data_IF_834691321589
#
_entry.id   IF_834691321589
#
_cell.length_a   1.000
_cell.length_b   1.000
_cell.length_c   1.000
_cell.angle_alpha   90.00
_cell.angle_beta   90.00
_cell.angle_gamma   90.00
#
_symmetry.space_group_name_H-M   'P 1'
#
loop_
_entity.id
_entity.type
_entity.pdbx_description
1 polymer ?
#
# COMPACT_ATOMS: atom_id res chain seq x y z
N UNK A 1 -0.69 2.60 -1.44
CA UNK A 1 -0.24 2.56 -0.42
C UNK A 1 -0.52 1.39 0.59
N UNK A 2 -0.07 1.30 1.99
CA UNK A 2 0.39 -0.14 2.38
C UNK A 2 -1.18 -0.47 3.13
N UNK A 3 -1.14 -1.99 2.68
CA UNK A 3 -2.06 -2.96 3.29
C UNK A 3 -1.79 -3.40 4.51
N UNK A 4 -2.61 -2.90 5.58
CA UNK A 4 -2.64 -3.79 6.56
C UNK A 4 -4.26 -4.71 7.42
N UNK A 5 -4.28 -5.35 7.12
CA UNK A 5 -5.15 -6.68 7.40
C UNK A 5 -5.13 -7.06 8.27
N UNK A 6 -5.76 -7.77 8.94
CA UNK A 6 -6.18 -8.53 10.10
C UNK A 6 -6.15 -7.85 11.42
N UNK A 7 -6.23 -8.60 13.05
CA UNK A 7 -6.11 -8.36 13.96
C UNK A 7 -4.87 -7.97 13.99
N UNK A 8 -4.57 -6.46 15.08
CA UNK A 8 -3.04 -6.35 15.45
C UNK A 8 -1.89 -5.82 14.74
N UNK A 9 -2.66 -6.20 13.51
CA UNK A 9 -1.68 -4.86 12.08
C UNK A 9 -1.83 -3.60 11.82
N UNK A 10 -2.66 -3.06 12.32
CA UNK A 10 -2.48 -1.73 12.95
C UNK A 10 -1.70 -1.13 13.99
N UNK A 11 -1.87 -1.81 14.97
CA UNK A 11 -1.32 -1.69 16.40
C UNK A 11 0.14 -1.66 16.81
N UNK A 12 1.26 -0.32 16.85
CA UNK A 12 2.27 -0.31 17.25
C UNK A 12 2.85 -1.11 16.03
N UNK A 13 2.79 -0.11 14.65
CA UNK A 13 3.49 0.11 13.76
C UNK A 13 4.75 0.84 13.97
N UNK A 14 6.01 0.28 13.41
CA UNK A 14 7.09 1.08 13.05
C UNK A 14 7.04 1.86 12.09
N UNK A 15 7.20 3.05 11.80
CA UNK A 15 6.71 4.16 11.28
C UNK A 15 7.82 5.03 10.95
N UNK A 16 8.34 5.36 9.46
CA UNK A 16 9.04 6.77 9.07
C UNK A 16 8.18 8.08 9.06
N UNK A 17 8.07 9.04 9.92
CA UNK A 17 7.34 10.09 9.21
C UNK A 17 8.28 11.04 8.68
N UNK A 18 8.01 10.97 7.37
CA UNK A 18 9.02 12.02 6.21
C UNK A 18 8.67 12.97 6.11
N UNK A 19 8.96 14.26 6.85
CA UNK A 19 8.69 15.71 6.54
C UNK A 19 9.52 16.58 5.74
N UNK A 20 8.83 17.61 5.21
CA UNK A 20 9.40 18.41 4.28
C UNK A 20 9.09 19.78 4.92
N UNK A 21 10.44 20.64 4.82
CA UNK A 21 10.14 22.03 5.48
C UNK A 21 9.09 22.87 4.77
N UNK A 22 9.05 23.12 3.28
CA UNK A 22 7.95 23.47 2.79
C UNK A 22 6.43 22.77 2.67
N UNK A 23 6.47 21.51 3.61
CA UNK A 23 5.20 20.61 3.87
C UNK A 23 4.47 21.42 4.62
N UNK A 24 3.62 22.42 4.80
CA UNK A 24 3.07 23.00 5.80
C UNK A 24 2.01 23.82 4.47
N UNK A 25 0.51 24.06 5.35
CA UNK A 25 -0.32 24.84 4.32
C UNK A 25 -0.24 26.41 4.57
N UNK A 26 -0.93 26.78 3.81
CA UNK A 26 -0.64 28.38 3.82
C UNK A 26 -0.80 29.43 5.05
N UNK A 27 -1.84 29.16 5.69
CA UNK A 27 -2.12 29.48 7.14
C UNK A 27 -1.12 28.49 8.50
N UNK A 28 -0.21 28.18 7.91
CA UNK A 28 0.88 27.39 9.03
C UNK A 28 0.23 26.10 10.00
N UNK A 29 -1.07 25.90 9.92
CA UNK A 29 -1.92 25.51 10.95
C UNK A 29 -1.82 24.01 11.06
N UNK A 30 -1.51 23.77 9.27
CA UNK A 30 -0.88 21.99 9.76
C UNK A 30 -0.32 21.80 8.73
N UNK A 31 0.42 20.58 8.81
CA UNK A 31 2.09 20.38 8.57
C UNK A 31 1.50 18.63 7.48
N UNK A 32 1.67 18.31 6.58
CA UNK A 32 1.89 17.71 5.57
C UNK A 32 3.31 16.42 6.28
N UNK A 33 3.04 15.28 6.61
CA UNK A 33 3.60 14.00 7.17
C UNK A 33 3.58 12.92 6.32
N UNK A 34 4.34 12.49 5.23
CA UNK A 34 4.50 11.39 4.49
C UNK A 34 4.67 10.09 5.74
N UNK A 35 3.85 9.49 6.09
CA UNK A 35 3.96 8.22 6.93
C UNK A 35 4.57 7.00 5.91
N UNK A 36 5.38 6.57 6.33
CA UNK A 36 5.48 5.22 5.85
C UNK A 36 5.86 3.65 7.16
N UNK A 37 5.86 2.63 6.43
CA UNK A 37 5.88 1.38 7.23
C UNK A 37 7.93 1.04 7.12
N UNK A 38 7.96 1.09 8.27
CA UNK A 38 9.37 0.62 8.15
C UNK A 38 9.74 -0.67 7.83
N UNK A 39 10.45 -0.85 6.56
CA UNK A 39 10.97 -2.03 5.71
C UNK A 39 11.21 -2.89 6.70
N UNK A 40 12.01 -2.54 7.88
CA UNK A 40 12.65 -4.00 8.71
C UNK A 40 11.18 -4.11 9.03
N UNK A 41 10.19 -3.66 9.99
CA UNK A 41 9.33 -3.69 10.92
C UNK A 41 8.71 -4.81 9.31
N UNK A 42 8.25 -6.23 10.45
CA UNK A 42 7.55 -7.93 9.97
C UNK A 42 6.62 -7.37 9.10
N UNK A 43 5.55 -6.04 8.64
CA UNK A 43 4.48 -5.91 7.92
C UNK A 43 5.16 -5.25 6.41
N UNK A 44 6.70 -4.47 6.88
CA UNK A 44 6.86 -4.02 5.85
C UNK A 44 7.35 -4.48 4.13
N UNK A 45 8.17 -5.78 4.51
CA UNK A 45 8.75 -6.98 3.04
C UNK A 45 7.51 -7.29 2.44
N UNK A 46 6.26 -7.66 3.02
CA UNK A 46 5.23 -8.03 1.73
C UNK A 46 4.64 -6.88 0.75
N UNK A 47 4.52 -5.27 1.07
CA UNK A 47 4.39 -4.47 0.93
C UNK A 47 4.87 -3.87 -0.61
N UNK A 48 4.47 -3.64 -1.97
CA UNK A 48 4.65 -3.22 -2.86
C UNK A 48 5.07 -1.57 -2.52
N UNK A 49 3.97 -1.11 -1.93
CA UNK A 49 4.20 0.15 -1.50
C UNK A 49 4.28 0.39 -0.02
N UNK A 50 5.06 1.00 0.75
CA UNK A 50 5.13 1.21 2.14
C UNK A 50 4.13 2.70 2.25
N UNK A 51 3.67 3.49 2.10
CA UNK A 51 3.30 4.75 2.10
C UNK A 51 1.58 4.69 3.02
N UNK A 52 1.17 5.18 3.89
CA UNK A 52 0.30 5.15 4.64
C UNK A 52 -0.93 5.56 3.74
N UNK A 53 -0.60 6.76 3.31
CA UNK A 53 -1.81 7.17 2.47
C UNK A 53 -1.43 7.36 1.06
N UNK A 54 -2.13 7.33 0.00
CA UNK A 54 -1.56 7.74 -1.37
C UNK A 54 -2.66 8.46 -2.46
N UNK A 55 -2.97 9.40 -2.54
CA UNK A 55 -4.07 10.01 -3.35
C UNK A 55 -3.62 10.59 -4.35
N UNK A 56 -4.17 10.27 -5.35
CA UNK A 56 -4.02 10.82 -6.78
C UNK A 56 -4.40 12.25 -7.11
N UNK A 57 -3.31 13.04 -7.14
CA UNK A 57 -4.13 14.59 -7.67
C UNK A 57 -2.94 14.81 -9.11
N UNK A 58 -4.16 15.69 -9.44
CA UNK A 58 -3.67 16.37 -11.15
C UNK A 58 -3.11 17.47 -10.90
N UNK A 59 -2.06 17.69 -11.56
CA UNK A 59 -0.71 19.03 -11.95
C UNK A 59 -1.68 19.74 -12.45
N UNK A 60 -1.38 21.06 -12.84
CA UNK A 60 -1.63 22.28 -13.33
C UNK A 60 -1.27 21.81 -15.07
N UNK A 61 -0.36 20.63 -15.08
CA UNK A 61 0.31 20.37 -16.41
C UNK A 61 -0.89 19.02 -16.46
N UNK A 62 -1.87 18.84 -16.12
CA UNK A 62 -2.58 17.74 -16.63
C UNK A 62 -2.20 16.04 -15.38
N UNK A 63 -0.77 16.06 -15.50
CA UNK A 63 -0.05 14.65 -14.86
C UNK A 63 -0.81 14.57 -13.93
N UNK A 64 -1.37 13.35 -13.58
CA UNK A 64 -1.59 12.37 -12.45
C UNK A 64 -0.28 12.47 -11.59
N UNK A 65 0.34 12.89 -10.50
CA UNK A 65 0.77 12.41 -9.43
C UNK A 65 -0.06 11.86 -8.10
N UNK A 66 0.61 11.63 -7.31
CA UNK A 66 0.63 10.88 -6.40
C UNK A 66 0.88 11.74 -4.93
N UNK A 67 0.25 12.01 -4.02
CA UNK A 67 0.09 12.95 -2.70
C UNK A 67 0.18 11.96 -2.10
N UNK A 68 1.52 11.27 -0.59
CA UNK A 68 1.30 10.81 0.31
C UNK A 68 1.36 11.62 1.61
N UNK A 69 0.94 12.21 1.76
CA UNK A 69 1.12 13.48 3.23
C UNK A 69 -0.17 13.40 3.37
N UNK A 70 -0.64 12.71 4.78
CA UNK A 70 -1.40 13.40 5.39
C UNK A 70 -1.35 14.63 6.40
N UNK A 71 -2.33 15.20 6.53
CA UNK A 71 -2.26 16.44 7.24
C UNK A 71 -1.92 16.22 8.60
N UNK A 72 -1.06 16.95 9.82
CA UNK A 72 -0.89 16.59 11.14
C UNK A 72 -1.38 18.10 11.81
N UNK A 73 -2.02 18.51 12.66
CA UNK A 73 -1.76 19.82 13.32
C UNK A 73 -0.56 19.93 13.69
N UNK A 74 0.07 21.45 14.15
CA UNK A 74 1.47 21.99 15.07
C UNK A 74 1.59 21.04 15.75
N UNK A 75 0.65 21.14 17.20
CA UNK A 75 0.56 19.89 17.95
C UNK A 75 0.92 18.63 18.00
N UNK A 76 0.25 17.99 16.85
CA UNK A 76 0.84 16.58 16.56
C UNK A 76 1.42 16.38 16.07
N UNK A 77 2.19 17.17 15.40
CA UNK A 77 3.05 16.77 14.79
C UNK A 77 4.73 17.00 15.60
N UNK A 78 4.68 18.55 16.94
CA UNK A 78 5.45 17.83 18.17
C UNK A 78 5.37 16.79 18.75
N UNK A 79 3.90 16.38 18.80
CA UNK A 79 3.90 15.01 19.50
C UNK A 79 4.89 13.53 19.01
N UNK A 80 4.72 14.02 17.11
CA UNK A 80 5.91 13.29 16.72
C UNK A 80 7.25 13.27 16.85
N UNK A 81 7.76 14.51 16.85
CA UNK A 81 9.22 15.12 16.76
C UNK A 81 9.52 14.19 18.33
N UNK A 82 8.48 14.61 19.13
CA UNK A 82 8.79 14.43 20.72
C UNK A 82 9.56 12.90 20.87
N UNK A 83 8.45 12.03 20.34
CA UNK A 83 8.37 10.84 20.44
C UNK A 83 9.53 10.18 19.88
N UNK A 84 9.89 10.60 18.17
CA UNK A 84 11.42 10.29 18.29
C UNK A 84 12.31 10.70 18.78
N UNK A 85 12.76 11.98 19.26
CA UNK A 85 13.54 12.29 20.40
C UNK A 85 14.72 12.27 19.51
N UNK A 86 15.84 12.16 19.78
CA UNK A 86 17.01 11.77 18.56
C UNK A 86 17.05 11.12 17.56
N UNK A 87 15.95 10.00 17.23
CA UNK A 87 16.03 8.78 16.03
C UNK A 87 15.23 9.90 15.01
N UNK A 88 15.98 10.74 14.50
CA UNK A 88 15.46 11.26 12.95
C UNK A 88 17.04 11.69 12.17
N UNK A 89 16.95 11.37 11.07
CA UNK A 89 17.72 11.93 9.71
C UNK A 89 17.74 12.72 8.82
N UNK A 90 18.52 13.90 8.71
CA UNK A 90 17.84 14.71 7.45
C UNK A 90 17.70 14.33 6.25
N UNK A 91 17.02 15.42 5.47
CA UNK A 91 16.58 15.35 4.39
C UNK A 91 16.82 16.40 3.41
N UNK A 92 18.71 16.12 2.58
CA UNK A 92 19.11 17.33 1.75
C UNK A 92 18.96 16.96 0.34
N UNK A 93 18.89 17.98 -0.25
CA UNK A 93 18.85 18.51 -1.69
C UNK A 93 20.21 18.12 -2.51
N UNK A 94 20.29 18.12 -3.94
CA UNK A 94 21.20 17.84 -4.14
C UNK A 94 23.22 19.09 -3.75
N UNK A 95 22.16 20.01 -3.43
CA UNK A 95 23.54 20.89 -3.41
C UNK A 95 23.77 20.99 -1.42
N UNK A 96 23.56 20.04 -0.95
CA UNK A 96 23.24 19.48 0.77
C UNK A 96 22.34 20.27 1.61
N UNK A 97 22.07 21.67 1.27
CA UNK A 97 20.70 22.06 1.95
C UNK A 97 19.80 20.57 2.62
N UNK A 98 19.53 20.75 3.80
CA UNK A 98 18.32 20.31 4.54
C UNK A 98 17.14 21.12 3.97
N UNK A 99 16.39 19.80 3.55
CA UNK A 99 14.56 20.23 2.97
C UNK A 99 13.62 19.73 3.78
N UNK A 100 13.84 19.03 4.42
CA UNK A 100 13.50 18.31 5.61
C UNK A 100 14.02 16.80 6.18
N UNK A 101 13.46 16.05 7.32
CA UNK A 101 13.86 15.34 8.23
C UNK A 101 12.89 13.91 8.30
N UNK A 102 13.37 12.79 8.70
CA UNK A 102 12.49 11.76 8.47
C UNK A 102 12.70 12.01 10.00
N UNK A 103 11.57 11.22 10.88
CA UNK A 103 11.60 11.00 12.14
C UNK A 103 10.97 8.93 12.65
N UNK A 104 11.56 8.55 12.74
CA UNK A 104 11.51 7.35 13.30
C UNK A 104 10.54 6.83 14.52
N UNK A 105 9.28 6.40 14.25
CA UNK A 105 8.25 6.39 15.70
C UNK A 105 7.64 5.22 15.47
N UNK A 106 7.14 4.64 16.61
CA UNK A 106 6.27 3.85 16.86
C UNK A 106 4.86 3.94 17.17
N UNK A 107 3.47 3.56 16.72
CA UNK A 107 2.41 3.86 16.38
C UNK A 107 1.59 3.30 16.33
N UNK A 108 0.32 2.89 16.76
CA UNK A 108 -0.62 2.43 16.45
C UNK A 108 -1.36 3.52 14.44
N UNK A 109 -1.50 2.88 13.76
CA UNK A 109 -2.21 3.25 12.56
C UNK A 109 -3.87 3.37 12.28
N UNK A 110 -4.70 4.53 11.90
CA UNK A 110 -5.98 4.23 11.82
C UNK A 110 -6.49 4.98 10.81
N UNK A 111 -7.35 4.28 10.13
CA UNK A 111 -8.26 4.47 8.91
C UNK A 111 -8.14 6.38 8.78
N UNK A 112 -8.16 6.76 7.70
CA UNK A 112 -7.81 8.31 7.61
C UNK A 112 -9.34 9.09 7.45
N UNK A 113 -9.63 9.84 7.95
CA UNK A 113 -11.05 10.37 8.01
C UNK A 113 -11.45 10.54 6.88
N UNK A 114 -10.13 11.05 5.61
CA UNK A 114 -10.49 11.51 4.43
C UNK A 114 -10.81 10.07 2.78
N UNK A 115 -11.05 8.81 4.05
CA UNK A 115 -11.20 7.80 2.69
C UNK A 115 -9.78 7.44 1.90
N UNK A 116 -8.49 7.91 2.38
CA UNK A 116 -7.47 7.97 1.14
C UNK A 116 -6.18 7.10 2.02
N UNK A 117 -6.27 6.22 2.71
CA UNK A 117 -5.93 5.38 3.41
C UNK A 117 -5.66 5.33 4.70
N UNK A 118 -4.53 5.10 5.07
CA UNK A 118 -4.57 4.98 6.47
C UNK A 118 -3.22 6.19 7.18
N UNK A 119 -3.49 6.71 8.39
CA UNK A 119 -2.48 7.70 9.14
C UNK A 119 -2.08 7.21 10.62
N UNK A 120 -0.76 7.83 10.97
CA UNK A 120 -0.61 7.72 11.95
C UNK A 120 -1.65 8.30 13.09
N UNK A 121 -1.78 7.07 14.51
CA UNK A 121 -2.29 8.26 15.66
C UNK A 121 -1.18 8.69 16.61
N UNK A 122 -1.51 9.97 17.20
CA UNK A 122 -0.67 11.03 17.81
C UNK A 122 -0.71 10.63 19.12
N UNK A 123 -1.88 9.60 19.41
CA UNK A 123 -1.92 9.55 20.90
C UNK A 123 -1.04 8.07 21.58
N UNK A 124 -0.55 7.30 20.27
CA UNK A 124 -0.05 6.37 20.79
C UNK A 124 1.99 5.99 20.60
N UNK A 125 2.21 6.98 20.51
CA UNK A 125 3.47 7.56 19.84
C UNK A 125 4.33 7.37 20.56
N UNK A 126 5.10 6.59 20.52
CA UNK A 126 6.40 5.66 20.99
C UNK A 126 7.59 5.86 20.19
N UNK A 127 8.93 5.93 20.63
CA UNK A 127 10.24 5.52 19.85
C UNK A 127 10.24 4.16 19.23
N UNK A 128 10.85 4.67 17.98
CA UNK A 128 10.89 3.00 17.01
C UNK A 128 11.85 2.19 17.35
N UNK A 129 11.65 1.17 17.09
CA UNK A 129 12.45 0.19 18.01
C UNK A 129 13.71 -0.11 16.95
N UNK A 130 13.45 0.46 15.52
CA UNK A 130 14.99 0.90 14.61
C UNK A 130 15.72 2.40 14.84
N UNK A 131 16.71 2.24 14.38
CA UNK A 131 17.31 3.48 14.54
C UNK A 131 16.93 3.99 13.01
N UNK A 132 16.97 5.51 12.41
CA UNK A 132 16.90 5.88 11.07
C UNK A 132 18.40 6.53 10.89
N UNK A 133 18.71 6.04 9.86
CA UNK A 133 20.32 6.36 8.87
C UNK A 133 20.31 6.66 7.63
N UNK A 134 21.22 7.37 7.27
CA UNK A 134 21.41 7.77 5.68
C UNK A 134 20.97 6.70 4.77
N UNK A 135 21.18 4.80 5.21
CA UNK A 135 20.85 4.33 4.86
C UNK A 135 19.14 3.52 4.71
N UNK A 136 18.73 3.99 5.38
CA UNK A 136 16.92 4.06 5.77
C UNK A 136 16.34 4.13 4.74
N UNK A 137 16.25 5.25 4.06
CA UNK A 137 15.31 4.85 2.77
C UNK A 137 15.86 4.45 1.50
N UNK A 138 16.78 4.10 1.62
CA UNK A 138 17.69 2.86 0.05
C UNK A 138 16.66 1.62 0.72
N UNK A 139 17.11 1.06 2.09
CA UNK A 139 16.32 -0.27 2.44
C UNK A 139 14.82 -0.02 2.02
N UNK A 140 13.75 1.18 2.52
CA UNK A 140 13.00 1.23 1.94
C UNK A 140 12.92 0.89 0.47
N UNK A 141 13.51 1.36 -0.53
CA UNK A 141 13.67 1.53 -1.68
C UNK A 141 13.71 0.04 -2.07
N UNK A 142 15.10 -0.41 -1.95
CA UNK A 142 15.11 -2.17 -1.67
C UNK A 142 13.86 -3.03 -1.74
N UNK A 143 13.55 -2.75 -0.35
CA UNK A 143 12.37 -3.87 0.14
C UNK A 143 11.23 -3.11 -0.92
N UNK A 144 10.82 -2.47 -0.92
CA UNK A 144 9.41 -2.18 -2.40
C UNK A 144 9.76 -2.90 -3.48
N UNK A 145 11.05 -2.81 -4.02
CA UNK A 145 11.44 -3.02 -5.59
C UNK A 145 11.36 -4.67 -5.33
N UNK A 146 11.86 -5.28 -4.06
CA UNK A 146 11.94 -6.76 -3.98
C UNK A 146 10.36 -7.65 -4.15
N UNK A 147 9.36 -6.54 -2.75
CA UNK A 147 8.52 -7.33 -2.98
C UNK A 147 7.36 -6.63 -4.37
N UNK A 148 7.83 -6.39 -5.27
CA UNK A 148 7.47 -5.72 -6.64
C UNK A 148 7.35 -6.72 -7.25
N UNK A 149 9.17 -7.48 -7.81
CA UNK A 149 9.75 -8.53 -8.41
C UNK A 149 9.21 -9.57 -8.09
N UNK A 150 8.67 -9.92 -6.26
CA UNK A 150 8.09 -11.22 -5.99
C UNK A 150 6.88 -11.09 -6.16
N UNK A 151 5.86 -10.05 -6.65
CA UNK A 151 4.11 -9.75 -6.95
C UNK A 151 4.44 -10.23 -8.29
N UNK A 152 5.36 -9.44 -9.14
CA UNK A 152 5.61 -9.77 -10.80
C UNK A 152 5.74 -11.00 -11.07
N UNK A 153 6.64 -12.26 -10.48
CA UNK A 153 6.68 -13.32 -10.44
C UNK A 153 5.50 -14.35 -10.09
N UNK A 154 5.05 -13.83 -9.02
CA UNK A 154 3.70 -14.41 -8.70
C UNK A 154 2.33 -14.73 -9.63
N UNK A 155 2.36 -13.69 -10.77
CA UNK A 155 1.82 -13.48 -11.56
C UNK A 155 1.57 -13.90 -13.26
N UNK A 156 3.09 -14.04 -13.22
CA UNK A 156 3.43 -14.89 -14.38
C UNK A 156 3.54 -16.37 -13.86
N UNK A 157 3.55 -17.02 -12.92
CA UNK A 157 3.17 -18.35 -12.80
C UNK A 157 1.70 -18.72 -12.31
N UNK A 158 1.15 -17.60 -12.12
CA UNK A 158 -0.44 -17.89 -11.85
C UNK A 158 -1.08 -17.46 -13.24
N UNK A 159 -0.50 -16.95 -14.35
CA UNK A 159 -0.57 -16.38 -15.58
C UNK A 159 -0.42 -18.11 -16.31
N UNK A 160 0.59 -18.42 -15.95
CA UNK A 160 1.15 -20.09 -16.50
C UNK A 160 -0.16 -21.45 -16.08
N UNK A 161 -0.60 -20.92 -14.69
CA UNK A 161 -1.49 -21.59 -14.84
C UNK A 161 -3.16 -21.88 -14.94
N UNK A 162 -3.39 -20.88 -15.41
CA UNK A 162 -4.46 -20.45 -16.30
C UNK A 162 -4.33 -20.82 -17.62
N UNK A 163 -4.24 -22.10 -18.65
CA UNK A 163 -5.72 -22.49 -19.03
C UNK A 163 -5.54 -24.06 -18.55
N UNK A 164 -6.19 -24.76 -17.36
CA UNK A 164 -6.73 -26.15 -17.74
C UNK A 164 -7.97 -26.36 -17.26
N UNK A 165 -8.70 -25.48 -17.04
CA UNK A 165 -10.39 -26.00 -16.26
C UNK A 165 -11.62 -25.63 -17.06
N UNK A 166 -10.77 -25.17 -18.36
CA UNK A 166 -12.52 -24.95 -19.30
C UNK A 166 -12.69 -25.67 -20.85
N UNK A 167 -11.51 -26.82 -20.55
CA UNK A 167 -11.86 -27.93 -21.44
C UNK A 167 -12.18 -29.18 -21.48
N UNK A 168 -12.54 -29.44 -20.46
CA UNK A 168 -13.59 -30.83 -20.31
C UNK A 168 -15.28 -30.59 -19.90
N UNK A 169 -15.62 -29.29 -20.82
CA UNK A 169 -17.22 -29.67 -20.69
C UNK A 169 -17.68 -29.11 -22.07
N UNK A 170 -17.14 -29.56 -22.91
CA UNK A 170 -17.57 -29.65 -24.57
C UNK A 170 -16.79 -30.43 -25.57
N UNK A 171 -17.14 -31.51 -25.50
CA UNK A 171 -17.56 -32.49 -26.70
C UNK A 171 -18.49 -33.70 -26.88
N UNK A 172 -19.37 -34.04 -27.87
CA UNK A 172 -20.68 -33.92 -28.30
C UNK A 172 -21.04 -35.11 -28.31
N UNK A 173 -22.26 -35.42 -28.04
CA UNK A 173 -23.18 -36.77 -28.38
C UNK A 173 -24.01 -36.34 -29.63
N UNK A 174 -23.47 -36.77 -30.39
CA UNK A 174 -23.90 -36.91 -31.77
C UNK A 174 -22.87 -37.65 -33.16
N UNK A 175 -23.40 -38.91 -33.51
CA UNK A 175 -25.21 -39.44 -33.79
C UNK A 175 -24.81 -40.63 -34.20
N UNK A 176 -25.87 -41.77 -33.91
CA UNK A 176 -26.14 -42.81 -35.09
C UNK A 176 -27.24 -42.66 -35.61
N UNK A 177 -27.71 -42.38 -36.94
CA UNK A 177 -28.95 -42.19 -37.55
C UNK A 177 -30.13 -42.75 -37.12
N UNK A 178 -31.14 -42.74 -37.25
CA UNK A 178 -32.68 -43.21 -37.33
C UNK A 178 -32.34 -43.87 -39.37
N UNK A 179 -33.20 -44.51 -39.59
CA UNK A 179 -34.28 -44.06 -40.33
C UNK A 179 -35.59 -44.89 -39.50
N UNK A 180 -37.04 -44.73 -39.59
CA UNK A 180 -37.73 -43.67 -40.92
C UNK A 180 -39.24 -44.41 -40.93
N UNK A 181 -40.27 -44.56 -40.33
CA UNK A 181 -41.64 -44.39 -40.84
C UNK A 181 -42.17 -45.54 -40.98
N UNK A 182 -43.51 -46.02 -39.96
CA UNK A 182 -44.96 -46.11 -41.10
C UNK A 182 -45.77 -46.53 -39.96
N UNK A 183 -46.36 -45.57 -39.35
CA UNK A 183 -48.30 -45.34 -39.75
C UNK A 183 -48.51 -46.00 -38.56
N UNK A 184 -50.07 -46.07 -38.65
CA UNK A 184 -51.54 -46.11 -38.34
C UNK A 184 -51.71 -47.47 -37.52
N UNK A 185 -53.01 -47.31 -37.14
CA UNK A 185 -53.95 -48.47 -36.43
C UNK A 185 -53.59 -49.57 -35.62
N UNK A 186 -54.30 -49.87 -34.49
CA UNK A 186 -55.75 -49.75 -34.20
C UNK A 186 -55.83 -50.41 -32.88
N UNK A 187 -57.29 -49.73 -32.49
CA UNK A 187 -57.92 -50.16 -30.91
C UNK A 187 -58.66 -51.48 -31.26
N UNK A 188 -58.63 -52.86 -30.48
CA UNK A 188 -59.58 -53.19 -30.26
C UNK A 188 -59.07 -54.00 -29.08
N UNK A 189 -59.76 -54.30 -27.83
CA UNK A 189 -61.57 -54.71 -27.75
C UNK A 189 -61.17 -55.94 -27.50
#
# INVERSE_FOLDING_TARGET
MAQLRGPGSMTGVNLLAKVYDNGVTKDGKFRFVDAQIDARDQRGPAQTNLHLTSQRVKDSDGKTRYNNGAAYSTGQFEEIVKAAGPNFEPITNKDGEEIGRIYAVKANVMPSTKGNGLVLNTKSLEQSDFKVDSKTMDQQFASMKAAKEAADAAKVSQAKEAPAAEAQAEAPEQSTDVPLFEDEELAVG
#
